data_IF_392824080654
#
_entry.id   IF_392824080654
#
_cell.length_a   1.000
_cell.length_b   1.000
_cell.length_c   1.000
_cell.angle_alpha   90.00
_cell.angle_beta   90.00
_cell.angle_gamma   90.00
#
_symmetry.space_group_name_H-M   'P 1'
#
loop_
_entity.id
_entity.type
_entity.pdbx_description
1 polymer ?
#
# COMPACT_ATOMS: atom_id res chain seq x y z
N UNK A 1 -12.48 -1.95 -6.47
CA UNK A 1 -11.26 -3.02 -5.48
C UNK A 1 -10.51 -2.77 -4.50
N UNK A 2 -10.11 -3.28 -3.66
CA UNK A 2 -8.93 -3.21 -2.78
C UNK A 2 -8.04 -3.91 -2.66
N UNK A 3 -6.62 -3.14 -3.23
CA UNK A 3 -5.65 -3.90 -3.55
C UNK A 3 -4.54 -3.66 -1.83
N UNK A 4 -4.42 -4.86 -1.70
CA UNK A 4 -3.14 -4.68 0.01
C UNK A 4 -1.62 -4.96 -1.15
N UNK A 5 -0.97 -3.96 -0.64
CA UNK A 5 0.16 -3.90 -1.20
C UNK A 5 1.40 -3.62 -0.04
N UNK A 6 2.16 -4.80 0.15
CA UNK A 6 3.30 -5.44 1.15
C UNK A 6 4.23 -4.58 -0.10
N UNK A 7 5.62 -4.16 0.71
CA UNK A 7 6.26 -3.14 0.60
C UNK A 7 8.09 -3.89 1.52
N UNK A 8 8.61 -5.33 1.34
CA UNK A 8 9.65 -5.41 1.94
C UNK A 8 10.80 -4.61 1.30
N UNK A 9 11.75 -3.88 2.21
CA UNK A 9 12.35 -3.38 1.95
C UNK A 9 13.33 -3.05 3.06
N UNK A 10 14.84 -3.37 2.82
CA UNK A 10 15.48 -2.83 3.69
C UNK A 10 15.59 -1.05 4.15
N UNK A 11 15.22 -0.77 5.59
CA UNK A 11 15.07 0.46 6.07
C UNK A 11 16.27 0.90 6.80
N UNK A 12 17.22 0.13 6.78
CA UNK A 12 18.57 -0.15 8.02
C UNK A 12 19.20 1.32 7.32
N UNK A 13 19.09 1.30 6.02
CA UNK A 13 19.97 2.23 4.83
C UNK A 13 19.09 3.36 5.03
N UNK A 14 20.10 4.40 4.21
CA UNK A 14 19.50 5.22 3.36
C UNK A 14 18.43 5.62 2.47
N UNK A 15 19.11 4.91 1.29
CA UNK A 15 18.39 4.29 0.44
C UNK A 15 16.66 3.70 0.60
N UNK A 16 16.75 2.73 1.25
CA UNK A 16 15.65 1.86 1.02
C UNK A 16 14.55 2.94 2.03
N UNK A 17 15.22 3.74 2.96
CA UNK A 17 14.09 4.80 3.28
C UNK A 17 13.78 5.66 2.53
N UNK A 18 14.31 6.16 1.32
CA UNK A 18 13.75 6.81 0.36
C UNK A 18 13.36 6.46 -0.52
N UNK A 19 13.47 4.85 -1.12
CA UNK A 19 12.88 4.36 -1.58
C UNK A 19 11.17 3.84 -1.06
N UNK A 20 11.00 3.74 0.45
CA UNK A 20 9.97 3.46 1.35
C UNK A 20 8.74 4.94 1.08
N UNK A 21 9.66 5.99 1.35
CA UNK A 21 9.41 7.43 1.23
C UNK A 21 8.49 7.76 0.01
N UNK A 22 9.18 7.26 -1.28
CA UNK A 22 8.77 7.78 -2.83
C UNK A 22 7.41 6.43 -2.70
N UNK A 23 7.37 5.25 -2.70
CA UNK A 23 5.99 4.42 -2.65
C UNK A 23 5.26 4.55 -1.86
N UNK A 24 5.63 4.91 -0.58
CA UNK A 24 4.92 5.01 0.52
C UNK A 24 3.48 6.34 -0.22
N UNK A 25 4.42 7.66 -1.05
CA UNK A 25 3.50 8.47 -0.86
C UNK A 25 3.08 8.40 -2.48
N UNK A 26 2.82 7.50 -3.26
CA UNK A 26 2.25 6.77 -4.26
C UNK A 26 1.29 5.92 -4.42
N UNK A 27 1.36 5.52 -3.00
CA UNK A 27 0.42 4.75 -2.85
C UNK A 27 -0.59 5.74 -1.99
N UNK A 28 -0.21 6.39 -0.97
CA UNK A 28 -1.13 7.49 0.03
C UNK A 28 -2.36 7.87 -0.58
N UNK A 29 -1.77 8.43 -2.15
CA UNK A 29 -2.16 8.91 -3.25
C UNK A 29 -4.16 8.19 -3.54
N UNK A 30 -3.87 7.19 -2.95
CA UNK A 30 -4.72 6.14 -3.99
C UNK A 30 -5.88 5.34 -2.61
N UNK A 31 -5.18 5.56 -1.59
CA UNK A 31 -4.73 4.68 -0.05
C UNK A 31 -4.39 5.07 1.29
N UNK A 32 -4.61 4.41 2.43
CA UNK A 32 -3.72 4.75 3.44
C UNK A 32 -2.42 3.92 3.55
N UNK A 33 -2.00 3.95 4.43
CA UNK A 33 -0.52 3.31 5.28
C UNK A 33 -0.84 2.80 6.24
N UNK A 34 -1.30 1.66 6.35
CA UNK A 34 -2.04 0.47 7.64
C UNK A 34 -0.58 0.24 8.53
N UNK A 35 0.46 -0.36 7.71
CA UNK A 35 1.82 -0.30 8.79
C UNK A 35 3.28 0.14 8.00
N UNK A 36 4.32 0.19 8.62
CA UNK A 36 5.26 0.35 8.15
C UNK A 36 5.50 0.55 6.75
N UNK A 37 5.12 -0.42 6.22
CA UNK A 37 5.67 -0.84 4.49
C UNK A 37 4.37 -1.55 3.91
N UNK A 38 3.24 -1.62 4.19
CA UNK A 38 1.93 -1.80 4.08
C UNK A 38 1.25 -0.94 4.07
N UNK A 39 0.45 -1.19 2.80
CA UNK A 39 -0.27 0.02 1.87
C UNK A 39 -1.80 -0.72 1.59
N UNK A 40 -2.64 -0.18 1.64
CA UNK A 40 -4.36 -0.59 1.21
C UNK A 40 -4.70 0.63 -0.19
N UNK A 41 -5.16 -0.01 -0.90
CA UNK A 41 -5.35 1.33 -2.10
C UNK A 41 -6.50 0.50 -3.10
N UNK A 42 -7.82 1.19 -2.60
CA UNK A 42 -8.36 1.63 -3.80
C UNK A 42 -8.55 1.92 -5.21
N UNK A 43 -8.60 1.02 -5.79
CA UNK A 43 -8.55 1.10 -7.07
C UNK A 43 -9.47 0.95 -8.08
N UNK A 44 -9.74 1.40 -9.20
CA UNK A 44 -9.90 0.45 -10.39
C UNK A 44 -9.07 -0.47 -11.21
N UNK A 45 -9.40 -1.09 -12.32
CA UNK A 45 -8.31 -1.83 -13.11
C UNK A 45 -7.42 -1.10 -13.78
N UNK A 46 -7.45 0.24 -14.19
CA UNK A 46 -6.84 0.99 -15.18
C UNK A 46 -5.52 1.78 -13.82
N UNK A 47 -5.97 2.35 -13.27
CA UNK A 47 -5.70 2.90 -11.72
C UNK A 47 -4.36 1.77 -11.77
N UNK A 48 -4.55 0.86 -11.22
CA UNK A 48 -4.26 -0.34 -10.40
C UNK A 48 -3.04 -0.94 -11.52
N UNK A 49 -3.00 -0.68 -12.53
CA UNK A 49 -1.68 -1.40 -13.63
C UNK A 49 -1.30 -0.06 -13.83
N UNK A 50 -1.51 1.30 -13.85
CA UNK A 50 -0.24 2.30 -13.83
C UNK A 50 0.20 2.06 -12.25
N UNK A 51 -0.79 2.35 -11.19
CA UNK A 51 0.12 2.08 -10.05
C UNK A 51 1.42 1.37 -9.73
N UNK A 52 1.24 -0.24 -10.12
CA UNK A 52 1.71 -1.40 -10.57
C UNK A 52 3.18 -0.36 -11.16
N UNK A 53 3.01 -0.17 -12.30
CA UNK A 53 4.10 0.25 -13.17
C UNK A 53 5.05 0.82 -12.20
N UNK A 54 4.22 1.96 -12.16
CA UNK A 54 5.23 3.44 -11.23
C UNK A 54 5.67 2.88 -9.70
N UNK A 55 5.35 1.89 -8.90
CA UNK A 55 6.01 1.30 -8.11
C UNK A 55 7.04 0.26 -8.64
N UNK A 56 7.01 -0.31 -9.42
CA UNK A 56 7.58 -1.13 -10.30
C UNK A 56 9.31 -0.32 -10.67
N UNK A 57 9.44 1.00 -11.22
CA UNK A 57 9.96 1.97 -11.53
C UNK A 57 10.59 2.53 -9.91
N UNK A 58 9.95 2.29 -9.16
CA UNK A 58 10.77 2.90 -7.86
C UNK A 58 11.90 1.84 -6.71
N UNK A 59 11.53 0.80 -6.95
CA UNK A 59 11.99 -0.11 -6.06
C UNK A 59 13.62 -0.72 -6.84
N UNK A 60 14.49 -0.97 -6.07
CA UNK A 60 15.45 -2.04 -6.53
C UNK A 60 15.07 -3.24 -6.49
N UNK A 61 15.09 -4.12 -7.84
CA UNK A 61 14.28 -5.54 -7.95
C UNK A 61 15.51 -6.74 -7.13
N UNK A 62 16.63 -6.20 -7.14
CA UNK A 62 17.76 -7.12 -6.89
C UNK A 62 17.42 -7.56 -5.28
N UNK A 63 17.44 -6.22 -4.27
CA UNK A 63 17.26 -6.15 -2.79
C UNK A 63 15.99 -5.78 -2.44
N UNK A 64 15.10 -5.35 -3.31
CA UNK A 64 13.67 -5.58 -2.57
C UNK A 64 12.12 -5.88 -3.19
N UNK A 65 10.96 -6.35 -2.47
CA UNK A 65 10.05 -7.05 -3.02
C UNK A 65 9.36 -6.31 -2.95
N UNK A 66 8.43 -6.13 -3.93
CA UNK A 66 6.74 -6.06 -3.56
C UNK A 66 5.49 -7.12 -3.77
N UNK A 67 4.31 -7.21 -2.96
CA UNK A 67 3.59 -7.85 -3.15
C UNK A 67 2.25 -7.31 -3.37
N UNK A 68 1.35 -7.54 -4.21
CA UNK A 68 -0.42 -7.35 -4.53
C UNK A 68 -0.92 -8.21 -4.26
N UNK A 69 -1.62 -8.08 -3.43
CA UNK A 69 -3.22 -8.44 -2.89
C UNK A 69 -4.30 -8.42 -3.23
N UNK A 70 -5.23 -8.65 -4.18
CA UNK A 70 -6.30 -8.05 -4.77
C UNK A 70 -7.37 -8.63 -3.98
N UNK A 71 -8.09 -7.86 -3.20
CA UNK A 71 -9.24 -8.08 -1.85
C UNK A 71 -10.69 -8.21 -2.26
N UNK A 72 -10.30 -7.31 -4.03
CA UNK A 72 -11.61 -7.59 -4.39
C UNK A 72 -12.71 -6.49 -4.10
N UNK A 73 -14.02 -6.17 -4.34
CA UNK A 73 -14.73 -4.89 -3.74
C UNK A 73 -15.52 -5.53 -2.41
N UNK A 74 -15.43 -6.74 -2.23
CA UNK A 74 -16.32 -7.28 -0.66
C UNK A 74 -15.25 -7.62 0.11
N UNK A 75 -14.38 -6.79 0.35
CA UNK A 75 -13.00 -6.37 1.12
C UNK A 75 -13.02 -6.61 2.85
N UNK A 76 -13.81 -5.86 3.42
CA UNK A 76 -14.18 -5.11 4.61
C UNK A 76 -14.52 -6.42 5.49
N UNK A 77 -15.01 -7.66 5.48
CA UNK A 77 -14.74 -9.16 6.46
C UNK A 77 -13.56 -9.52 5.87
N UNK A 78 -12.92 -9.45 5.28
CA UNK A 78 -11.53 -10.35 5.22
C UNK A 78 -9.92 -9.38 5.74
N UNK A 79 -10.58 -8.39 6.08
CA UNK A 79 -9.27 -7.58 6.87
C UNK A 79 -9.72 -7.32 8.93
N UNK A 80 -8.97 -8.35 9.51
CA UNK A 80 -8.65 -8.28 10.90
C UNK A 80 -7.61 -7.44 10.94
N UNK A 81 -7.68 -6.37 11.88
CA UNK A 81 -6.18 -5.87 12.32
C UNK A 81 -6.36 -6.16 14.18
N UNK A 82 -4.94 -6.23 14.61
CA UNK A 82 -4.52 -6.15 16.01
C UNK A 82 -3.41 -5.53 16.38
N UNK A 83 -3.13 -4.67 17.62
CA UNK A 83 -2.34 -4.12 18.05
C UNK A 83 -2.48 -2.36 17.89
N UNK A 84 -0.98 -1.95 17.88
CA UNK A 84 -0.91 -0.84 18.73
C UNK A 84 -1.97 0.73 17.75
N UNK A 85 -2.06 0.62 16.64
CA UNK A 85 -2.37 1.45 15.88
C UNK A 85 -3.68 1.07 14.42
N UNK A 86 -5.21 2.09 15.45
CA UNK A 86 -6.42 1.58 14.41
C UNK A 86 -6.23 2.55 12.93
N UNK A 87 -6.34 1.84 11.93
CA UNK A 87 -6.72 2.12 10.81
C UNK A 87 -8.25 2.24 10.75
N UNK A 88 -8.27 3.53 9.97
CA UNK A 88 -9.79 4.23 9.54
C UNK A 88 -10.55 3.48 8.51
N UNK A 89 -11.82 3.09 8.19
CA UNK A 89 -11.65 2.45 6.66
C UNK A 89 -12.14 4.16 6.29
N UNK A 90 -11.24 3.91 4.42
CA UNK A 90 -11.45 4.88 3.67
C UNK A 90 -12.83 4.87 2.85
N UNK A 91 -13.31 4.32 2.99
CA UNK A 91 -15.30 4.21 2.71
C UNK A 91 -15.90 4.90 3.66
N UNK A 92 -15.69 5.13 5.02
CA UNK A 92 -16.35 5.64 6.27
C UNK A 92 -16.57 7.30 5.49
N UNK A 93 -17.83 8.23 6.17
CA UNK A 93 -17.62 9.25 6.41
C UNK A 93 -16.56 9.96 6.80
N UNK A 94 -15.78 11.21 6.36
CA UNK A 94 -15.03 11.77 7.24
C UNK A 94 -15.32 12.55 8.54
N UNK A 95 -16.73 12.99 8.40
CA UNK A 95 -17.32 13.21 9.28
C UNK A 95 -19.07 12.99 9.69
N UNK A 96 -19.74 12.71 10.42
CA UNK A 96 -21.00 12.38 10.49
C UNK A 96 -21.52 13.76 10.95
#
# INVERSE_FOLDING_TARGET
>A
MLILITYDVSTIGSEGRRRLSKVAKKCVDHGQRVQNSVFECILDAAQFRRLKFELEELIDKETDSLRFYNLGDNYKSKVQHVGAKDSYDMGDPLIL
#
